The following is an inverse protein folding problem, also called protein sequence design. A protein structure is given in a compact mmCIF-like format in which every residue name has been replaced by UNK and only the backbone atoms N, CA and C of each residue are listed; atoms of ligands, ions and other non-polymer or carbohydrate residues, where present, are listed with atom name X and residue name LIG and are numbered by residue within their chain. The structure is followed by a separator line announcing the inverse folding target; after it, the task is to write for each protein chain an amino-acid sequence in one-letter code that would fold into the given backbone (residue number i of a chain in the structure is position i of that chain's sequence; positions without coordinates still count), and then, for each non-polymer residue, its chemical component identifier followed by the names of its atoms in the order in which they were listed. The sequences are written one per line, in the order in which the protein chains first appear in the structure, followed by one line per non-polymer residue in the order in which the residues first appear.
data_IF_736587868297
#
_entry.id   IF_736587868297
#
_cell.length_a   1.000
_cell.length_b   1.000
_cell.length_c   1.000
_cell.angle_alpha   90.00
_cell.angle_beta   90.00
_cell.angle_gamma   90.00
#
_symmetry.space_group_name_H-M   'P 1'
#
loop_
_entity.id
_entity.type
_entity.pdbx_description
1 polymer ?
#
# COMPACT_ATOMS: atom_id res chain seq x y z
N UNK A 1 -23.26 14.17 -28.05
CA UNK A 1 -23.44 14.63 -29.39
C UNK A 1 -22.10 15.41 -29.49
N UNK A 2 -21.76 15.68 -30.67
CA UNK A 2 -21.04 15.20 -31.78
C UNK A 2 -19.62 15.96 -31.68
N UNK A 3 -18.41 15.56 -32.56
CA UNK A 3 -17.42 16.06 -33.15
C UNK A 3 -16.43 16.25 -31.81
N UNK A 4 -15.64 15.56 -31.89
CA UNK A 4 -14.05 15.64 -30.78
C UNK A 4 -13.19 16.30 -31.65
N UNK A 5 -13.76 16.49 -32.89
CA UNK A 5 -12.58 17.63 -33.18
C UNK A 5 -13.33 18.14 -34.42
N UNK A 6 -12.90 19.43 -34.95
CA UNK A 6 -13.04 20.37 -35.96
C UNK A 6 -12.63 19.91 -37.07
N UNK A 7 -12.79 19.34 -37.97
CA UNK A 7 -12.84 18.68 -39.54
C UNK A 7 -11.94 19.79 -39.81
N UNK A 8 -10.70 19.81 -40.83
CA UNK A 8 -10.20 20.85 -41.46
C UNK A 8 -10.31 20.85 -42.88
N UNK A 9 -10.97 21.94 -43.36
CA UNK A 9 -11.24 22.45 -44.37
C UNK A 9 -10.49 21.71 -45.94
N UNK A 10 -8.87 21.86 -45.23
CA UNK A 10 -8.37 20.95 -46.59
C UNK A 10 -8.76 19.50 -46.58
N UNK A 11 -8.96 19.13 -45.55
CA UNK A 11 -9.62 17.44 -45.92
C UNK A 11 -10.83 16.98 -46.46
N UNK A 12 -12.08 18.10 -45.69
CA UNK A 12 -13.20 18.12 -46.31
C UNK A 12 -13.31 18.06 -48.36
N UNK A 13 -12.41 18.51 -48.80
CA UNK A 13 -12.56 18.44 -50.05
C UNK A 13 -11.62 17.24 -50.51
N UNK A 14 -10.84 16.46 -49.82
CA UNK A 14 -10.49 14.93 -50.28
C UNK A 14 -11.29 13.95 -49.76
N UNK A 15 -12.33 14.50 -48.45
CA UNK A 15 -13.50 13.47 -48.05
C UNK A 15 -14.65 13.66 -49.26
N UNK A 16 -14.51 14.54 -49.72
CA UNK A 16 -15.87 14.53 -51.19
C UNK A 16 -15.97 14.53 -52.17
N UNK A 17 -14.84 14.03 -52.42
CA UNK A 17 -14.21 13.50 -53.58
C UNK A 17 -13.84 11.61 -53.69
N UNK A 18 -13.65 11.32 -52.34
CA UNK A 18 -13.44 9.65 -51.67
C UNK A 18 -14.24 9.21 -51.64
N UNK A 19 -15.44 9.94 -50.81
CA UNK A 19 -16.64 9.06 -50.34
C UNK A 19 -18.51 9.19 -51.29
N UNK A 20 -19.22 8.46 -51.49
CA UNK A 20 -20.54 8.83 -51.96
C UNK A 20 -21.46 9.78 -51.40
N UNK A 21 -21.63 10.88 -52.12
CA UNK A 21 -22.66 11.81 -51.94
C UNK A 21 -23.44 11.59 -50.96
N UNK A 22 -24.38 10.61 -50.22
CA UNK A 22 -25.13 10.35 -48.96
C UNK A 22 -24.55 9.84 -47.85
N UNK A 23 -22.81 10.01 -47.99
CA UNK A 23 -22.11 10.19 -46.29
C UNK A 23 -22.27 11.01 -45.66
N UNK A 24 -22.61 11.05 -44.64
CA UNK A 24 -22.79 12.00 -43.35
C UNK A 24 -22.19 11.56 -42.31
N UNK A 25 -20.85 12.36 -42.06
CA UNK A 25 -19.92 11.90 -41.05
C UNK A 25 -20.65 12.41 -39.49
N UNK A 26 -20.46 11.36 -38.83
CA UNK A 26 -21.32 11.58 -37.19
C UNK A 26 -20.16 11.86 -36.15
N UNK A 27 -18.65 11.22 -36.12
CA UNK A 27 -17.76 11.66 -35.52
C UNK A 27 -16.10 11.85 -36.14
N UNK A 28 -15.29 12.90 -35.93
CA UNK A 28 -14.00 13.15 -35.93
C UNK A 28 -13.22 13.34 -34.80
N UNK A 29 -12.16 12.38 -34.59
CA UNK A 29 -10.85 12.50 -33.52
C UNK A 29 -9.71 12.63 -34.25
N UNK A 30 -9.11 13.55 -33.88
CA UNK A 30 -7.52 14.31 -34.35
C UNK A 30 -6.45 13.40 -33.40
N UNK A 31 -5.29 13.03 -33.95
CA UNK A 31 -4.50 12.36 -33.28
C UNK A 31 -2.92 12.84 -34.02
N UNK A 32 -2.07 12.58 -33.22
CA UNK A 32 -0.87 12.97 -33.40
C UNK A 32 -0.21 12.28 -33.49
N UNK A 33 0.04 11.14 -34.04
CA UNK A 33 0.43 10.40 -34.47
C UNK A 33 0.76 9.80 -35.97
N UNK A 34 1.48 9.48 -36.91
CA UNK A 34 1.07 8.84 -38.29
C UNK A 34 1.27 7.34 -38.31
N UNK A 35 1.19 6.72 -39.04
CA UNK A 35 1.06 5.21 -39.15
C UNK A 35 2.29 4.69 -39.01
N UNK A 36 3.05 5.00 -39.53
CA UNK A 36 4.75 4.75 -39.34
C UNK A 36 5.38 5.36 -37.80
N UNK A 37 4.56 5.59 -36.63
CA UNK A 37 4.60 6.45 -35.42
C UNK A 37 5.61 6.90 -35.17
N UNK A 38 5.69 8.19 -36.03
CA UNK A 38 5.91 9.83 -36.34
C UNK A 38 4.68 10.42 -35.54
N UNK A 39 5.60 10.98 -34.95
CA UNK A 39 4.59 12.74 -34.44
C UNK A 39 4.23 13.35 -36.01
N UNK A 40 2.87 13.09 -36.11
CA UNK A 40 2.32 13.99 -37.02
C UNK A 40 0.55 14.36 -36.90
N UNK A 41 -0.09 14.98 -38.17
CA UNK A 41 -1.59 14.83 -37.77
C UNK A 41 -2.43 13.73 -38.73
N UNK A 42 -2.70 12.75 -38.00
CA UNK A 42 -3.65 12.03 -38.26
C UNK A 42 -5.38 12.07 -37.84
N UNK A 43 -6.51 11.39 -38.10
CA UNK A 43 -7.81 11.61 -37.80
C UNK A 43 -8.24 10.08 -38.26
N UNK A 44 -9.00 9.91 -37.02
CA UNK A 44 -9.85 9.28 -37.23
C UNK A 44 -11.71 9.56 -37.76
N UNK A 45 -12.26 9.29 -38.79
CA UNK A 45 -13.50 9.94 -38.98
C UNK A 45 -14.75 8.29 -39.31
N UNK A 46 -15.32 8.77 -38.57
CA UNK A 46 -16.36 7.79 -38.79
C UNK A 46 -17.36 8.06 -39.25
N UNK A 47 -18.14 7.53 -40.14
CA UNK A 47 -19.53 8.00 -41.13
C UNK A 47 -20.23 6.84 -41.01
N UNK A 48 -21.46 7.05 -41.32
CA UNK A 48 -22.76 6.36 -41.34
C UNK A 48 -22.30 4.80 -41.68
N UNK A 49 -21.68 4.52 -42.95
CA UNK A 49 -21.12 3.04 -43.23
C UNK A 49 -19.78 2.80 -43.04
N UNK A 50 -18.92 3.64 -43.42
CA UNK A 50 -17.65 3.59 -43.14
C UNK A 50 -16.77 4.56 -42.55
N UNK A 51 -15.41 3.79 -41.89
CA UNK A 51 -14.89 4.05 -40.68
C UNK A 51 -12.93 4.74 -41.93
N UNK A 52 -12.96 5.78 -42.01
CA UNK A 52 -11.71 5.90 -42.51
C UNK A 52 -11.03 6.53 -41.68
N UNK A 53 -9.72 6.23 -41.87
CA UNK A 53 -8.57 7.25 -41.64
C UNK A 53 -7.52 7.78 -42.30
N UNK A 54 -7.05 9.50 -41.94
CA UNK A 54 -6.71 9.53 -42.35
C UNK A 54 -5.09 10.34 -42.24
N UNK A 55 -3.93 10.56 -42.68
CA UNK A 55 -2.58 11.31 -42.17
C UNK A 55 -2.21 12.47 -43.00
N UNK A 56 -1.90 13.47 -42.93
CA UNK A 56 -1.24 14.22 -43.28
C UNK A 56 0.36 14.15 -43.56
N UNK A 57 0.26 14.48 -45.13
CA UNK A 57 2.12 14.40 -45.36
C UNK A 57 2.47 15.80 -46.16
N UNK A 58 3.21 16.56 -45.43
CA UNK A 58 3.49 17.96 -45.94
C UNK A 58 2.36 18.91 -45.67
N UNK A 59 1.67 19.51 -46.34
CA UNK A 59 0.17 20.19 -46.86
C UNK A 59 -0.91 19.04 -47.06
N UNK A 60 -1.11 18.10 -47.44
CA UNK A 60 -2.20 17.22 -48.27
C UNK A 60 -2.39 15.84 -47.45
N UNK A 61 -3.36 16.31 -47.15
CA UNK A 61 -4.15 14.76 -46.47
C UNK A 61 -4.74 13.35 -47.55
N UNK A 62 -4.17 12.59 -47.04
CA UNK A 62 -4.20 10.93 -47.44
C UNK A 62 -5.35 10.15 -46.97
N UNK A 63 -5.50 9.41 -47.88
CA UNK A 63 -6.48 8.57 -47.09
C UNK A 63 -5.93 6.94 -46.61
N UNK A 64 -5.36 6.77 -46.22
CA UNK A 64 -4.66 5.53 -45.38
C UNK A 64 -5.34 3.85 -45.43
N UNK A 65 -6.91 4.36 -44.52
CA UNK A 65 -7.78 2.86 -44.31
C UNK A 65 -9.42 3.28 -44.59
N UNK A 66 -9.93 2.64 -45.70
CA UNK A 66 -11.60 3.05 -45.88
C UNK A 66 -12.08 1.82 -45.36
N UNK A 67 -12.64 1.05 -44.15
CA UNK A 67 -13.32 0.50 -43.84
C UNK A 67 -14.38 -0.02 -43.70
N UNK A 68 -15.84 -0.48 -44.38
CA UNK A 68 -17.15 -0.58 -44.31
C UNK A 68 -17.35 -1.14 -42.73
N UNK A 69 -18.08 -0.37 -41.86
CA UNK A 69 -18.69 -0.54 -40.90
C UNK A 69 -19.29 -2.45 -40.65
N UNK A 70 -19.54 -2.69 -41.95
CA UNK A 70 -20.12 -3.98 -41.46
C UNK A 70 -19.48 -5.43 -41.56
N UNK A 71 -18.10 -4.55 -42.25
CA UNK A 71 -16.87 -5.47 -42.31
C UNK A 71 -15.96 -5.79 -41.08
N UNK A 72 -16.70 -5.07 -40.26
CA UNK A 72 -15.66 -4.90 -38.92
C UNK A 72 -16.28 -5.96 -38.02
N UNK A 73 -15.49 -7.09 -37.63
CA UNK A 73 -15.77 -8.05 -36.41
C UNK A 73 -15.53 -7.39 -35.32
N UNK A 74 -14.22 -6.97 -34.51
CA UNK A 74 -13.62 -6.62 -33.38
C UNK A 74 -13.03 -5.57 -33.79
N UNK A 75 -12.91 -4.76 -32.38
CA UNK A 75 -12.46 -3.35 -32.05
C UNK A 75 -11.30 -3.94 -30.86
N UNK A 76 -10.44 -3.21 -30.99
CA UNK A 76 -9.50 -3.79 -30.21
C UNK A 76 -8.10 -2.37 -30.04
N UNK A 77 -7.85 -2.19 -28.64
CA UNK A 77 -6.56 -1.24 -28.75
C UNK A 77 -5.79 -1.99 -28.31
N UNK A 78 -4.58 -1.70 -29.14
CA UNK A 78 -3.27 -2.14 -28.67
C UNK A 78 -1.88 -1.34 -27.68
N UNK A 79 -1.85 -1.54 -26.53
CA UNK A 79 -0.91 -0.49 -26.10
C UNK A 79 0.32 -0.72 -26.41
N UNK A 80 1.35 0.19 -26.48
CA UNK A 80 2.40 0.44 -27.06
C UNK A 80 2.94 1.89 -26.56
N UNK A 81 4.18 1.32 -26.42
CA UNK A 81 5.16 2.63 -25.34
C UNK A 81 5.11 3.58 -26.08
N UNK A 82 4.45 4.45 -24.88
CA UNK A 82 4.08 5.79 -25.18
C UNK A 82 3.36 6.08 -25.79
N UNK A 83 2.48 5.22 -26.43
CA UNK A 83 1.45 5.10 -27.39
C UNK A 83 0.64 3.82 -27.34
N UNK A 84 -0.58 4.10 -28.03
CA UNK A 84 -1.67 3.33 -28.54
C UNK A 84 -1.88 3.29 -29.67
N UNK A 85 -2.22 1.91 -30.30
CA UNK A 85 -2.77 1.73 -32.21
C UNK A 85 -3.84 0.91 -31.46
N UNK A 86 -5.45 1.31 -32.70
CA UNK A 86 -6.08 1.06 -33.08
C UNK A 86 -6.57 -0.08 -33.95
N UNK A 87 -6.83 -1.18 -33.58
CA UNK A 87 -6.55 -2.35 -34.09
C UNK A 87 -7.53 -2.86 -34.38
N UNK A 88 -8.61 -2.87 -35.78
CA UNK A 88 -9.86 -3.33 -36.23
C UNK A 88 -9.21 -5.34 -36.99
N UNK A 89 -10.72 -6.29 -36.66
CA UNK A 89 -10.52 -6.86 -37.06
C UNK A 89 -11.41 -7.09 -38.08
N UNK A 90 -10.71 -7.22 -39.50
CA UNK A 90 -12.30 -7.18 -40.72
C UNK A 90 -11.92 -7.65 -41.42
N UNK A 91 -13.12 -9.40 -41.75
CA UNK A 91 -12.81 -10.19 -42.22
C UNK A 91 -11.62 -11.44 -42.17
N UNK A 92 -11.47 -10.89 -40.77
CA UNK A 92 -10.81 -12.33 -39.99
C UNK A 92 -8.98 -11.60 -39.95
N UNK A 93 -8.58 -10.64 -40.48
CA UNK A 93 -7.56 -10.35 -40.34
C UNK A 93 -7.36 -8.97 -39.28
N UNK A 94 -6.31 -8.91 -38.60
CA UNK A 94 -5.76 -7.80 -38.01
C UNK A 94 -5.45 -6.36 -38.76
N UNK A 95 -6.06 -5.64 -38.69
CA UNK A 95 -5.97 -4.25 -39.96
C UNK A 95 -5.47 -2.89 -38.73
N UNK A 96 -3.89 -2.70 -38.03
CA UNK A 96 -3.67 -1.89 -37.47
C UNK A 96 -4.29 -0.06 -37.95
N UNK A 97 -4.89 0.60 -37.50
CA UNK A 97 -5.68 1.36 -38.40
C UNK A 97 -4.62 2.62 -38.19
N UNK A 98 -4.37 2.89 -37.08
CA UNK A 98 -4.03 4.43 -36.42
C UNK A 98 -3.02 4.45 -35.02
N UNK A 99 -2.33 5.00 -34.77
CA UNK A 99 -1.62 5.47 -33.75
C UNK A 99 -1.80 6.66 -33.36
N UNK A 100 -2.10 6.56 -31.93
CA UNK A 100 -2.09 7.95 -31.16
C UNK A 100 -0.91 7.47 -29.71
N UNK A 101 -0.66 9.16 -29.95
CA UNK A 101 0.33 8.89 -27.91
C UNK A 101 -0.42 8.95 -27.17
N UNK A 102 -0.39 8.66 -25.75
CA UNK A 102 -1.12 8.90 -24.20
C UNK A 102 -1.57 10.75 -24.01
N UNK A 103 -0.96 11.57 -24.76
CA UNK A 103 -2.12 12.90 -24.70
C UNK A 103 -3.50 13.01 -25.52
N UNK A 104 -3.69 11.86 -26.59
CA UNK A 104 -4.72 11.98 -27.24
C UNK A 104 -5.91 10.72 -26.89
N UNK A 105 -5.32 10.54 -25.37
CA UNK A 105 -5.77 8.74 -25.43
C UNK A 105 -7.14 9.09 -24.67
N UNK A 106 -7.21 10.18 -24.04
CA UNK A 106 -8.76 10.60 -23.26
C UNK A 106 -9.96 10.77 -24.47
N UNK A 107 -9.51 11.68 -25.43
CA UNK A 107 -10.24 11.95 -26.95
C UNK A 107 -10.84 10.66 -27.62
N UNK A 108 -9.92 10.10 -27.68
CA UNK A 108 -9.44 8.38 -28.23
C UNK A 108 -10.23 7.48 -28.08
N UNK A 109 -10.73 7.05 -26.30
CA UNK A 109 -11.13 6.37 -25.61
C UNK A 109 -13.01 6.81 -25.90
N UNK A 110 -13.46 8.08 -25.70
CA UNK A 110 -14.25 8.65 -26.14
C UNK A 110 -14.99 8.18 -27.56
N UNK A 111 -13.81 8.70 -28.41
CA UNK A 111 -14.35 8.27 -30.18
C UNK A 111 -14.27 6.54 -29.93
N UNK A 112 -13.68 5.55 -30.02
CA UNK A 112 -13.63 4.21 -29.24
C UNK A 112 -14.55 3.89 -28.52
N UNK A 113 -15.70 4.16 -28.12
CA UNK A 113 -16.43 4.09 -27.33
C UNK A 113 -17.66 4.24 -27.95
N UNK A 114 -18.00 5.57 -28.34
CA UNK A 114 -18.73 5.98 -29.58
C UNK A 114 -18.60 5.01 -30.81
N UNK A 115 -17.69 4.62 -31.38
CA UNK A 115 -17.42 3.83 -32.85
C UNK A 115 -18.40 2.40 -32.15
N UNK A 116 -17.56 1.54 -31.18
CA UNK A 116 -18.37 0.27 -30.29
C UNK A 116 -19.70 0.62 -30.12
N UNK A 117 -20.52 1.39 -29.89
CA UNK A 117 -21.79 2.03 -29.43
C UNK A 117 -22.64 1.85 -30.91
N UNK A 118 -21.72 2.03 -32.49
CA UNK A 118 -22.31 2.60 -33.61
C UNK A 118 -22.56 0.84 -33.88
N UNK A 119 -21.59 0.10 -33.94
CA UNK A 119 -21.49 -1.13 -34.43
C UNK A 119 -22.24 -2.13 -33.56
N UNK A 120 -22.59 -2.06 -32.67
CA UNK A 120 -23.13 -2.85 -31.72
C UNK A 120 -22.89 -4.07 -31.41
N UNK A 121 -21.06 -3.98 -31.36
CA UNK A 121 -20.50 -5.30 -30.89
C UNK A 121 -19.37 -4.65 -29.94
N UNK A 122 -19.56 -5.61 -28.96
CA UNK A 122 -18.80 -6.11 -27.66
C UNK A 122 -17.61 -5.08 -28.04
N UNK A 123 -17.12 -4.63 -27.17
CA UNK A 123 -15.69 -4.23 -26.67
C UNK A 123 -14.54 -5.27 -27.01
N UNK A 124 -14.20 -5.93 -27.88
CA UNK A 124 -13.14 -7.34 -27.05
C UNK A 124 -11.84 -7.25 -26.54
N UNK A 125 -12.19 -7.14 -25.21
CA UNK A 125 -11.75 -6.51 -23.89
C UNK A 125 -11.22 -7.93 -23.96
N UNK A 126 -9.74 -8.19 -24.62
CA UNK A 126 -9.11 -8.78 -23.94
C UNK A 126 -8.50 -8.18 -22.48
N UNK A 127 -9.48 -8.70 -21.68
CA UNK A 127 -9.09 -8.60 -20.05
C UNK A 127 -7.40 -8.62 -19.88
N UNK A 128 -6.89 -7.21 -20.21
CA UNK A 128 -5.32 -6.77 -19.95
C UNK A 128 -5.09 -7.21 -18.33
N UNK A 129 -6.19 -7.24 -17.30
CA UNK A 129 -6.18 -6.98 -15.81
C UNK A 129 -6.29 -8.45 -15.23
N UNK A 130 -6.46 -9.69 -16.42
CA UNK A 130 -6.03 -10.92 -15.40
C UNK A 130 -4.59 -11.57 -15.62
N UNK A 131 -3.82 -10.68 -15.02
CA UNK A 131 -3.19 -11.33 -13.94
C UNK A 131 -3.82 -12.09 -13.10
N UNK A 132 -3.75 -13.39 -12.83
CA UNK A 132 -4.54 -14.30 -12.08
C UNK A 132 -4.54 -13.69 -10.56
N UNK A 133 -5.51 -12.85 -10.57
CA UNK A 133 -5.76 -12.09 -8.86
C UNK A 133 -6.22 -13.60 -8.48
N UNK A 134 -5.54 -14.81 -7.68
CA UNK A 134 -5.52 -15.42 -6.79
C UNK A 134 -6.45 -14.44 -5.60
N UNK A 135 -7.89 -15.06 -6.19
CA UNK A 135 -8.51 -14.50 -5.12
C UNK A 135 -7.79 -14.13 -3.20
N UNK A 136 -7.62 -12.79 -3.34
CA UNK A 136 -7.04 -11.94 -2.58
C UNK A 136 -6.58 -12.41 -0.67
N UNK A 137 -5.54 -13.32 -0.92
CA UNK A 137 -5.53 -14.27 0.30
C UNK A 137 -6.49 -13.95 1.83
N UNK A 138 -7.12 -14.54 1.72
CA UNK A 138 -7.99 -14.59 3.48
C UNK A 138 -7.48 -13.79 4.66
N UNK A 139 -6.44 -12.39 4.26
CA UNK A 139 -5.64 -11.82 5.88
C UNK A 139 -6.50 -12.18 6.56
N UNK A 140 -7.34 -12.23 7.19
CA UNK A 140 -7.92 -12.29 8.54
C UNK A 140 -7.63 -13.54 9.01
N UNK A 141 -7.27 -14.53 8.32
CA UNK A 141 -7.57 -16.44 8.44
C UNK A 141 -5.78 -16.10 9.83
N UNK A 142 -6.25 -16.97 10.44
CA UNK A 142 -5.24 -17.90 11.68
C UNK A 142 -3.92 -18.78 10.77
N UNK A 143 -4.45 -19.28 9.64
CA UNK A 143 -2.90 -18.99 8.72
C UNK A 143 -2.14 -18.38 8.03
N UNK A 144 -3.28 -17.25 7.58
CA UNK A 144 -2.20 -16.07 6.89
C UNK A 144 -1.63 -15.43 8.08
N UNK A 145 -1.64 -15.11 8.91
CA UNK A 145 -1.09 -14.41 10.50
C UNK A 145 0.39 -15.34 10.63
N UNK A 146 -0.33 -16.98 10.78
CA UNK A 146 1.19 -17.79 10.90
C UNK A 146 1.97 -17.47 9.86
N UNK A 147 1.89 -17.55 8.44
CA UNK A 147 2.53 -17.48 6.87
C UNK A 147 3.65 -16.40 7.69
N UNK A 148 3.18 -14.96 7.37
CA UNK A 148 3.53 -13.60 7.77
C UNK A 148 4.30 -13.91 9.11
N UNK A 149 4.17 -14.37 9.90
CA UNK A 149 4.64 -14.44 11.16
C UNK A 149 5.88 -15.39 10.96
N UNK A 150 6.18 -16.37 10.45
CA UNK A 150 7.29 -17.03 9.57
C UNK A 150 7.82 -16.56 8.64
N UNK A 151 7.46 -16.04 7.50
CA UNK A 151 7.80 -14.92 6.47
C UNK A 151 8.74 -13.89 7.96
N UNK A 152 8.55 -13.02 8.44
CA UNK A 152 9.14 -12.38 9.46
C UNK A 152 9.94 -12.57 9.97
N UNK A 153 9.89 -13.72 10.77
CA UNK A 153 11.19 -14.64 11.44
C UNK A 153 12.32 -15.11 10.48
N UNK A 154 11.99 -15.06 9.19
CA UNK A 154 12.86 -15.71 8.08
C UNK A 154 14.52 -14.29 7.96
N UNK A 155 13.46 -13.12 8.37
CA UNK A 155 14.29 -12.08 8.39
C UNK A 155 15.19 -11.73 9.63
N UNK A 156 14.75 -12.52 10.42
CA UNK A 156 15.46 -12.31 11.94
C UNK A 156 16.10 -13.50 11.83
N UNK A 157 16.55 -14.78 11.09
CA UNK A 157 17.64 -15.50 10.86
C UNK A 157 18.63 -14.89 10.88
N UNK A 158 19.25 -14.13 9.99
CA UNK A 158 20.73 -14.01 10.08
C UNK A 158 21.30 -13.24 11.31
N UNK A 159 19.96 -12.39 12.19
CA UNK A 159 20.82 -11.66 13.51
C UNK A 159 20.19 -12.27 15.13
N UNK A 160 20.03 -13.42 14.77
CA UNK A 160 19.56 -14.77 15.61
C UNK A 160 20.60 -14.48 17.03
N UNK A 161 21.41 -14.39 16.94
CA UNK A 161 22.95 -14.33 17.89
C UNK A 161 22.26 -12.87 18.94
N UNK A 162 22.49 -12.32 18.00
CA UNK A 162 22.29 -10.41 18.56
C UNK A 162 20.68 -10.23 19.02
N UNK A 163 19.93 -11.30 18.39
CA UNK A 163 18.55 -11.28 19.07
C UNK A 163 18.64 -11.66 20.59
N UNK A 164 18.68 -13.20 20.37
CA UNK A 164 18.95 -14.15 21.48
C UNK A 164 19.71 -13.37 22.50
N UNK A 165 20.97 -12.43 22.42
CA UNK A 165 21.11 -11.80 23.77
C UNK A 165 20.64 -10.60 24.33
N UNK A 166 19.76 -10.29 22.88
CA UNK A 166 19.13 -9.00 23.25
C UNK A 166 17.87 -9.48 24.15
N UNK A 167 17.01 -10.65 24.12
CA UNK A 167 15.92 -10.93 24.54
C UNK A 167 16.80 -11.36 25.93
N UNK A 168 17.78 -12.27 26.21
CA UNK A 168 18.20 -12.82 27.58
C UNK A 168 18.56 -11.36 28.11
N UNK A 169 19.37 -10.59 27.60
CA UNK A 169 19.36 -8.75 28.78
C UNK A 169 18.13 -8.55 28.86
N UNK A 170 17.27 -8.54 28.06
CA UNK A 170 16.01 -8.01 28.54
C UNK A 170 15.06 -9.03 29.78
N UNK A 171 15.40 -10.60 29.85
CA UNK A 171 14.87 -11.09 30.75
C UNK A 171 15.58 -11.18 31.97
N UNK A 172 16.73 -10.56 32.10
CA UNK A 172 17.41 -10.71 32.72
C UNK A 172 16.82 -8.98 33.66
N UNK A 173 16.61 -7.88 32.99
CA UNK A 173 16.44 -6.51 33.79
C UNK A 173 15.31 -7.07 34.31
N UNK A 174 14.28 -7.76 33.80
CA UNK A 174 12.89 -8.16 33.85
C UNK A 174 12.87 -8.74 35.24
N UNK A 175 14.02 -9.70 35.59
CA UNK A 175 14.38 -10.23 36.92
C UNK A 175 14.80 -9.45 37.57
N UNK A 176 15.54 -8.64 37.82
CA UNK A 176 15.53 -7.20 38.49
C UNK A 176 14.64 -6.49 38.81
N UNK A 177 13.63 -6.33 37.98
CA UNK A 177 12.46 -5.35 38.16
C UNK A 177 11.71 -5.86 39.62
N UNK A 178 11.76 -7.60 39.41
CA UNK A 178 11.19 -8.11 40.88
C UNK A 178 11.71 -8.17 42.28
N UNK A 179 12.74 -7.70 42.34
CA UNK A 179 13.60 -7.42 43.74
C UNK A 179 13.25 -5.94 44.05
N UNK A 180 12.88 -5.14 43.54
CA UNK A 180 11.70 -3.97 44.48
C UNK A 180 11.21 -4.22 45.75
N UNK A 181 10.21 -5.33 45.52
CA UNK A 181 9.15 -5.01 46.04
C UNK A 181 9.61 -6.08 47.22
N UNK A 182 10.32 -7.52 46.52
CA UNK A 182 10.88 -8.43 47.60
C UNK A 182 11.70 -7.53 48.90
N UNK A 183 12.56 -6.65 48.32
CA UNK A 183 13.37 -5.86 49.23
C UNK A 183 12.81 -4.83 50.37
N UNK A 184 11.52 -3.79 49.58
CA UNK A 184 10.40 -3.45 50.46
C UNK A 184 9.58 -4.07 51.59
N UNK A 185 9.69 -5.23 50.96
CA UNK A 185 8.84 -6.21 52.19
C UNK A 185 9.55 -6.79 53.09
N UNK A 186 10.95 -6.96 53.41
CA UNK A 186 12.05 -7.16 54.21
C UNK A 186 12.19 -5.99 55.01
N UNK A 187 12.77 -4.97 53.82
CA UNK A 187 12.49 -3.42 54.84
C UNK A 187 11.15 -3.07 55.90
N UNK A 188 9.68 -3.73 55.89
CA UNK A 188 8.96 -3.34 56.07
C UNK A 188 8.63 -4.42 57.51
N UNK A 189 9.09 -5.82 57.10
CA UNK A 189 8.67 -6.37 57.66
C UNK A 189 9.78 -7.10 59.26
N UNK A 190 11.26 -6.58 58.89
CA UNK A 190 12.41 -6.66 59.58
C UNK A 190 12.76 -5.28 59.97
N UNK A 191 13.24 -4.19 59.45
CA UNK A 191 13.77 -3.42 59.91
C UNK A 191 13.03 -2.11 60.52
N UNK A 192 11.05 -2.02 60.11
CA UNK A 192 10.32 -1.16 60.54
C UNK A 192 9.71 -1.41 61.77
N UNK A 193 10.05 -2.87 62.43
CA UNK A 193 9.70 -3.39 63.50
C UNK A 193 10.17 -3.36 64.41
N UNK A 194 11.76 -3.34 64.57
CA UNK A 194 12.56 -3.61 65.62
C UNK A 194 13.67 -2.36 65.88
N UNK A 195 13.60 -1.54 66.34
CA UNK A 195 14.34 -0.22 66.71
C UNK A 195 16.09 -0.68 66.33
N UNK A 196 16.44 -1.79 66.71
CA UNK A 196 17.80 -2.53 66.51
C UNK A 196 18.52 -2.63 65.59
N UNK A 197 17.25 -2.77 64.39
CA UNK A 197 18.16 -2.64 63.11
C UNK A 197 17.92 -1.11 62.04
N UNK A 198 17.44 -0.16 62.79
CA UNK A 198 17.92 1.31 62.25
C UNK A 198 18.86 1.08 61.14
N UNK A 199 20.78 0.58 61.55
CA UNK A 199 21.80 0.39 61.24
C UNK A 199 21.56 0.29 59.81
N UNK A 200 20.58 -1.03 59.22
CA UNK A 200 20.68 -1.87 58.25
C UNK A 200 19.99 -1.12 57.28
N UNK A 201 19.11 0.17 57.34
CA UNK A 201 17.92 0.04 56.72
C UNK A 201 19.01 1.25 56.03
N UNK A 202 19.74 1.99 56.28
CA UNK A 202 20.98 2.62 55.02
C UNK A 202 21.49 1.82 54.02
N UNK A 203 21.92 0.60 54.67
CA UNK A 203 22.49 -0.56 53.90
C UNK A 203 21.23 -1.08 53.14
N UNK A 204 20.07 -1.48 53.25
CA UNK A 204 19.26 -2.17 52.30
C UNK A 204 18.78 -0.61 51.04
N UNK A 205 18.25 0.53 51.68
CA UNK A 205 18.41 1.94 50.94
C UNK A 205 18.93 1.96 50.19
N UNK A 206 20.67 1.86 50.74
CA UNK A 206 21.91 1.59 49.60
C UNK A 206 21.89 0.61 48.95
N UNK A 207 21.23 -0.41 48.71
CA UNK A 207 21.03 -1.74 48.27
C UNK A 207 19.90 -1.44 46.70
N UNK A 208 19.03 -1.14 47.52
CA UNK A 208 17.53 -0.85 46.37
C UNK A 208 18.46 0.45 45.24
N UNK A 209 18.94 1.35 46.05
CA UNK A 209 19.56 2.47 44.62
C UNK A 209 20.80 1.88 43.85
N UNK A 210 21.53 1.17 44.40
CA UNK A 210 22.22 0.29 43.58
C UNK A 210 21.38 -0.71 42.60
N UNK A 211 20.49 -1.37 43.26
CA UNK A 211 19.17 -2.64 42.41
C UNK A 211 19.13 -1.45 40.99
N UNK A 212 18.42 -0.55 41.61
CA UNK A 212 18.02 1.02 40.32
C UNK A 212 18.85 0.94 39.77
N UNK A 213 19.82 1.42 39.75
CA UNK A 213 20.87 2.18 39.07
C UNK A 213 21.19 0.56 37.86
N UNK A 214 21.75 0.18 38.55
CA UNK A 214 22.00 -1.40 37.44
C UNK A 214 21.12 -1.89 36.77
N UNK A 215 19.60 -1.47 37.03
CA UNK A 215 18.64 -1.89 36.63
C UNK A 215 18.26 -0.94 34.98
N UNK A 216 18.87 0.40 35.31
CA UNK A 216 18.48 1.46 34.50
C UNK A 216 20.04 0.90 33.71
N UNK A 217 21.14 0.91 33.99
CA UNK A 217 21.96 0.38 33.08
C UNK A 217 21.87 -0.68 31.94
N UNK A 218 21.47 -1.70 32.74
CA UNK A 218 21.03 -3.24 31.74
C UNK A 218 20.04 -2.50 30.91
N UNK A 219 18.69 -1.79 31.41
CA UNK A 219 17.64 -1.37 30.46
C UNK A 219 18.57 -0.73 29.06
N UNK A 220 19.21 0.45 29.31
CA UNK A 220 19.67 1.52 28.94
C UNK A 220 20.60 0.51 27.62
N UNK A 221 21.54 -0.79 28.51
CA UNK A 221 22.28 -1.63 27.50
C UNK A 221 21.02 -2.68 26.20
N UNK A 222 20.02 -3.09 26.49
CA UNK A 222 19.04 -3.45 26.03
C UNK A 222 18.16 -3.06 25.02
N UNK A 223 17.79 -1.15 25.30
CA UNK A 223 17.04 -0.74 24.71
C UNK A 223 18.25 -0.01 22.93
N UNK A 224 19.68 0.09 23.60
CA UNK A 224 20.46 0.11 22.60
C UNK A 224 20.85 -1.08 21.91
N UNK A 225 21.09 -2.40 22.14
CA UNK A 225 20.94 -3.69 21.68
C UNK A 225 19.66 -3.46 20.70
N UNK A 226 18.59 -3.81 21.24
CA UNK A 226 17.30 -3.66 20.31
C UNK A 226 17.04 -2.54 19.17
N UNK A 227 17.65 -1.70 19.62
CA UNK A 227 17.58 -0.22 18.61
C UNK A 227 18.47 -0.53 17.10
N UNK A 228 19.99 -1.14 17.35
CA UNK A 228 21.02 -1.56 16.51
C UNK A 228 20.20 -2.48 15.75
N UNK A 229 19.58 -3.64 16.46
CA UNK A 229 19.16 -4.55 15.86
C UNK A 229 17.56 -4.01 14.88
N UNK A 230 16.82 -3.47 15.71
CA UNK A 230 15.37 -3.06 14.81
C UNK A 230 16.31 -2.24 13.33
N UNK A 231 17.11 -1.43 13.29
CA UNK A 231 17.56 -0.72 12.36
C UNK A 231 17.66 -1.51 11.26
N UNK A 232 18.78 -3.23 11.59
CA UNK A 232 19.57 -3.54 10.70
C UNK A 232 18.42 -3.93 10.43
N UNK A 233 16.96 -4.73 10.95
CA UNK A 233 16.23 -6.00 10.22
C UNK A 233 15.12 -4.78 9.10
N UNK A 234 15.21 -3.70 9.53
CA UNK A 234 14.53 -2.54 8.76
C UNK A 234 14.91 -2.46 8.11
N UNK A 235 16.67 -2.09 7.80
CA UNK A 235 17.34 -2.12 6.35
C UNK A 235 17.54 -3.00 5.65
N UNK A 236 17.56 -4.46 5.77
CA UNK A 236 17.36 -5.23 5.06
C UNK A 236 16.19 -5.78 4.55
N UNK A 237 14.77 -5.57 5.00
CA UNK A 237 13.35 -5.27 4.83
C UNK A 237 13.33 -4.43 4.09
N UNK A 238 14.08 -3.13 3.94
CA UNK A 238 13.59 -2.18 3.14
C UNK A 238 14.65 -2.59 1.91
N UNK A 239 16.33 -2.79 1.80
CA UNK A 239 16.89 -3.62 0.81
C UNK A 239 16.33 -4.49 -0.06
N UNK A 240 15.65 -5.59 0.20
CA UNK A 240 14.83 -6.82 0.07
C UNK A 240 13.62 -6.01 -1.29
N UNK A 241 12.82 -5.09 -0.52
CA UNK A 241 11.74 -4.56 -1.12
C UNK A 241 12.17 -3.09 -2.34
N UNK A 242 13.66 -2.98 -2.05
CA UNK A 242 13.74 -1.97 -3.42
C UNK A 242 14.30 -2.69 -4.28
N UNK A 243 14.83 -3.68 -3.90
CA UNK A 243 15.28 -4.92 -4.97
C UNK A 243 14.40 -5.24 -5.74
N UNK A 244 13.37 -5.91 -4.97
CA UNK A 244 12.04 -6.45 -6.04
C UNK A 244 11.53 -5.66 -6.86
N UNK A 245 11.33 -3.97 -6.21
CA UNK A 245 11.04 -3.07 -6.99
C UNK A 245 11.83 -2.44 -8.08
N UNK A 246 12.81 -2.53 -7.78
CA UNK A 246 13.77 -2.43 -9.60
C UNK A 246 13.22 -2.96 -10.55
N UNK A 247 13.31 -4.58 -10.34
CA UNK A 247 12.55 -5.66 -10.54
C UNK A 247 11.63 -5.92 -11.66
N UNK A 248 10.65 -4.76 -11.20
CA UNK A 248 8.91 -5.14 -11.54
C UNK A 248 9.22 -4.20 -13.14
N UNK A 249 8.09 -5.05 -13.86
CA UNK A 249 8.24 -4.14 -15.33
C UNK A 249 7.65 -2.79 -15.31
N UNK A 250 7.94 -2.15 -16.29
CA UNK A 250 7.38 -0.55 -16.28
C UNK A 250 5.99 -0.41 -16.08
N UNK A 251 5.30 -1.56 -16.84
CA UNK A 251 3.85 -1.21 -17.07
C UNK A 251 3.29 -1.56 -15.14
N UNK A 252 3.41 -1.84 -14.10
CA UNK A 252 3.26 -1.84 -13.12
C UNK A 252 2.95 -0.09 -12.24
N UNK A 253 4.56 0.43 -12.83
CA UNK A 253 4.84 1.66 -12.95
C UNK A 253 3.42 2.42 -13.18
N UNK A 254 3.55 2.25 -14.08
CA UNK A 254 2.03 3.43 -15.25
C UNK A 254 1.09 2.69 -14.19
N UNK A 255 0.38 1.63 -13.71
CA UNK A 255 -1.01 1.55 -12.87
C UNK A 255 -0.53 2.15 -11.70
N UNK A 256 0.20 2.40 -11.09
CA UNK A 256 0.37 2.68 -9.77
C UNK A 256 1.27 3.79 -9.52
N UNK A 257 0.84 5.03 -8.52
CA UNK A 257 1.68 6.29 -7.97
C UNK A 257 2.87 5.40 -7.00
N UNK A 258 4.33 5.36 -7.86
CA UNK A 258 5.80 5.83 -7.19
C UNK A 258 5.55 6.53 -6.33
N UNK A 259 4.83 7.49 -6.18
CA UNK A 259 5.44 8.17 -4.39
C UNK A 259 4.10 7.65 -3.24
N UNK A 260 3.37 6.67 -3.87
CA UNK A 260 2.37 6.20 -2.75
C UNK A 260 3.18 4.72 -2.49
N UNK A 261 4.29 4.11 -3.50
CA UNK A 261 4.97 2.79 -3.11
C UNK A 261 5.70 3.16 -1.87
N UNK A 262 6.65 4.50 -2.59
CA UNK A 262 7.45 4.09 -1.69
C UNK A 262 7.07 4.71 -0.02
N UNK A 263 5.75 5.89 -0.34
CA UNK A 263 5.44 6.13 1.46
C UNK A 263 4.56 5.37 2.14
N UNK A 264 4.36 3.55 1.29
CA UNK A 264 4.23 2.84 2.11
C UNK A 264 5.61 1.65 2.56
N UNK A 265 6.58 1.45 2.14
CA UNK A 265 7.22 0.85 1.80
C UNK A 265 8.30 1.41 3.07
N UNK A 266 8.44 3.07 3.26
CA UNK A 266 8.76 3.76 4.48
C UNK A 266 8.12 3.59 5.81
N UNK A 267 6.52 3.42 5.44
CA UNK A 267 5.91 2.73 6.63
C UNK A 267 5.73 1.99 7.63
N UNK A 268 5.37 0.57 6.01
CA UNK A 268 5.77 -0.07 6.29
C UNK A 268 7.20 -0.69 7.17
N UNK A 269 7.97 -0.53 6.55
CA UNK A 269 9.37 -0.87 7.49
C UNK A 269 9.45 -0.07 8.90
N UNK A 270 8.96 0.81 9.53
CA UNK A 270 9.20 1.68 10.34
C UNK A 270 8.04 1.04 11.39
N UNK A 271 6.88 -0.01 11.17
CA UNK A 271 6.08 -0.74 12.01
C UNK A 271 6.32 -1.93 12.11
N UNK A 272 7.66 -2.67 11.00
CA UNK A 272 8.66 -3.68 11.97
C UNK A 272 9.32 -3.23 12.68
N UNK A 273 10.34 -2.41 12.43
CA UNK A 273 11.29 -1.36 13.58
C UNK A 273 10.96 -1.53 14.70
N UNK A 274 9.19 -0.85 14.92
CA UNK A 274 8.80 -0.88 16.17
C UNK A 274 8.20 -1.94 16.52
N UNK A 275 7.55 -2.85 16.00
CA UNK A 275 7.56 -4.52 16.71
C UNK A 275 8.39 -5.21 17.43
N UNK A 276 9.87 -4.81 16.65
CA UNK A 276 11.49 -4.95 17.28
C UNK A 276 11.53 -4.40 18.37
N UNK A 277 11.88 -3.67 18.48
CA UNK A 277 11.71 -2.67 19.38
C UNK A 277 11.35 -2.14 21.07
N UNK A 278 9.92 -2.24 20.10
CA UNK A 278 8.95 -1.29 21.59
C UNK A 278 8.05 -2.84 21.94
N UNK A 279 7.49 -2.93 21.17
CA UNK A 279 6.14 -4.03 21.22
C UNK A 279 6.52 -5.32 21.74
N UNK A 280 7.70 -6.21 20.78
CA UNK A 280 7.97 -7.85 21.43
C UNK A 280 8.50 -7.61 22.39
N UNK A 281 9.44 -6.87 22.74
CA UNK A 281 10.28 -6.45 24.20
C UNK A 281 9.04 -5.90 25.32
N UNK A 282 8.52 -5.03 25.04
CA UNK A 282 7.61 -4.76 26.05
C UNK A 282 6.62 -6.55 26.52
N UNK A 283 6.15 -6.76 25.51
CA UNK A 283 5.40 -7.67 26.06
C UNK A 283 5.96 -8.82 26.58
N UNK A 284 7.05 -9.25 26.36
CA UNK A 284 8.19 -10.20 26.88
C UNK A 284 8.12 -9.98 28.15
N UNK A 285 8.81 -8.77 28.75
CA UNK A 285 9.13 -7.88 30.42
C UNK A 285 7.75 -8.20 30.94
N UNK A 286 6.83 -7.38 30.01
CA UNK A 286 5.45 -7.22 31.17
C UNK A 286 4.64 -9.01 31.12
N UNK A 287 4.47 -9.64 30.38
CA UNK A 287 4.13 -10.69 31.16
C UNK A 287 5.11 -11.51 31.82
N UNK A 288 6.29 -11.76 31.67
CA UNK A 288 7.64 -12.18 32.92
C UNK A 288 7.40 -11.61 34.41
N UNK A 289 6.80 -10.37 34.07
CA UNK A 289 6.87 -9.05 35.28
C UNK A 289 5.25 -9.70 36.12
N UNK A 290 4.31 -9.52 35.34
CA UNK A 290 2.86 -10.17 35.76
C UNK A 290 3.06 -11.76 36.31
N UNK A 291 3.88 -12.69 35.31
CA UNK A 291 4.06 -14.19 35.99
C UNK A 291 4.66 -13.80 37.21
N UNK A 292 6.25 -13.70 37.34
CA UNK A 292 7.04 -12.96 38.28
C UNK A 292 6.31 -12.65 39.48
N UNK A 293 5.66 -11.92 39.70
CA UNK A 293 4.95 -11.00 40.48
C UNK A 293 4.46 -12.41 41.27
N UNK A 294 2.83 -12.49 40.65
CA UNK A 294 1.92 -13.94 40.68
C UNK A 294 2.54 -14.66 41.60
N UNK A 295 3.61 -15.09 40.91
CA UNK A 295 4.18 -17.01 41.73
C UNK A 295 5.00 -16.38 42.80
N UNK A 296 5.49 -14.74 42.76
CA UNK A 296 5.93 -14.87 44.16
C UNK A 296 4.78 -14.51 45.18
N UNK A 297 4.04 -13.90 45.08
CA UNK A 297 2.84 -13.65 45.65
C UNK A 297 1.79 -15.25 45.97
N UNK A 298 1.92 -15.71 45.47
CA UNK A 298 1.22 -17.17 45.62
C UNK A 298 2.17 -18.02 46.68
N UNK A 299 3.76 -17.39 46.56
CA UNK A 299 4.67 -18.03 47.31
C UNK A 299 4.29 -17.69 48.61
N UNK A 300 4.20 -16.47 48.72
CA UNK A 300 4.16 -15.71 50.03
C UNK A 300 2.98 -15.98 50.90
N UNK A 301 1.94 -15.92 50.03
CA UNK A 301 0.59 -15.74 50.93
C UNK A 301 -0.50 -16.06 49.60
N UNK A 302 -0.73 -17.61 49.62
CA UNK A 302 -1.72 -18.07 48.68
C UNK A 302 -3.21 -17.59 48.96
N UNK A 303 -3.44 -17.53 49.81
CA UNK A 303 -4.99 -16.52 50.34
C UNK A 303 -5.09 -15.16 50.08
N UNK A 304 -3.82 -14.14 50.39
CA UNK A 304 -3.93 -12.79 49.20
C UNK A 304 -3.64 -13.15 48.31
N UNK A 305 -3.34 -14.29 47.55
CA UNK A 305 -2.79 -14.39 46.24
C UNK A 305 -4.83 -14.41 45.63
N UNK A 306 -5.16 -15.40 46.25
CA UNK A 306 -6.32 -15.52 45.47
C UNK A 306 -7.71 -13.90 45.40
N UNK A 307 -7.56 -13.21 46.31
CA UNK A 307 -8.20 -12.36 46.75
C UNK A 307 -7.27 -11.30 45.99
N UNK A 308 -6.10 -10.57 45.51
CA UNK A 308 -5.96 -9.80 44.18
C UNK A 308 -6.24 -10.41 43.11
N UNK A 309 -6.52 -12.10 43.06
CA UNK A 309 -7.26 -12.08 41.42
C UNK A 309 -8.25 -12.07 40.58
N UNK A 310 -9.58 -12.43 42.02
CA UNK A 310 -10.29 -12.18 41.75
C UNK A 310 -10.95 -10.89 40.83
N UNK A 311 -10.58 -9.76 40.98
CA UNK A 311 -10.65 -9.16 39.64
C UNK A 311 -10.07 -8.65 38.52
N UNK A 312 -9.10 -9.36 38.16
CA UNK A 312 -8.42 -9.95 36.70
C UNK A 312 -9.29 -10.12 36.31
N UNK A 313 -10.02 -11.28 36.47
CA UNK A 313 -11.04 -11.39 34.95
C UNK A 313 -12.25 -10.40 34.37
N UNK A 314 -12.41 -9.70 35.56
CA UNK A 314 -13.04 -8.42 35.25
C UNK A 314 -12.37 -7.22 34.51
N UNK A 315 -10.96 -7.38 34.47
CA UNK A 315 -10.37 -6.33 33.84
C UNK A 315 -10.33 -6.47 32.64
N UNK A 316 -10.15 -8.08 32.53
CA UNK A 316 -9.64 -8.55 31.13
C UNK A 316 -11.09 -8.60 30.23
N UNK A 317 -12.16 -8.76 30.93
CA UNK A 317 -13.36 -8.82 30.10
C UNK A 317 -13.81 -7.40 29.78
N UNK A 318 -13.31 -5.99 30.20
CA UNK A 318 -13.59 -4.63 29.99
C UNK A 318 -12.46 -4.39 29.23
N UNK A 319 -11.10 -5.20 28.96
CA UNK A 319 -10.14 -4.69 28.24
C UNK A 319 -10.60 -5.17 26.83
N UNK A 320 -11.16 -6.74 26.70
CA UNK A 320 -11.85 -7.06 25.68
C UNK A 320 -12.65 -6.68 24.83
N UNK A 321 -13.91 -6.01 25.73
CA UNK A 321 -15.16 -5.05 25.12
C UNK A 321 -14.34 -3.70 24.65
N UNK A 322 -13.89 -2.95 25.08
CA UNK A 322 -13.04 -1.97 25.08
C UNK A 322 -11.86 -1.96 23.69
N UNK A 323 -11.41 -2.87 23.33
CA UNK A 323 -10.60 -3.58 22.33
C UNK A 323 -11.36 -3.73 21.22
N UNK A 324 -12.40 -4.71 21.10
CA UNK A 324 -13.37 -4.26 20.21
C UNK A 324 -14.38 -3.30 19.56
N UNK A 325 -14.60 -2.50 20.63
CA UNK A 325 -14.80 -0.89 19.94
C UNK A 325 -14.23 -0.02 19.83
N UNK A 326 -13.15 -0.16 19.73
CA UNK A 326 -11.58 0.33 19.78
C UNK A 326 -11.32 0.40 18.47
N UNK A 327 -11.36 -1.20 17.91
CA UNK A 327 -11.01 -2.03 16.72
C UNK A 327 -11.74 -1.14 15.39
N UNK A 328 -13.33 -0.88 16.30
CA UNK A 328 -14.34 -0.31 14.99
C UNK A 328 -14.15 1.09 14.75
N UNK A 329 -13.84 1.60 16.12
CA UNK A 329 -14.19 3.42 15.77
C UNK A 329 -12.47 3.72 14.99
N UNK A 330 -11.67 3.14 15.17
CA UNK A 330 -10.18 3.22 14.56
C UNK A 330 -10.68 2.57 12.95
N UNK A 331 -11.11 1.92 12.91
CA UNK A 331 -11.71 1.64 11.16
C UNK A 331 -12.31 2.48 10.35
N UNK A 332 -13.51 3.41 11.37
CA UNK A 332 -14.23 4.61 10.86
C UNK A 332 -12.95 5.73 10.57
N UNK A 333 -12.10 6.00 11.91
CA UNK A 333 -11.82 7.19 11.47
C UNK A 333 -10.47 7.10 10.67
N UNK A 334 -9.99 5.65 10.61
CA UNK A 334 -9.08 5.60 9.07
C UNK A 334 -10.01 5.85 7.82
N UNK A 335 -10.91 5.33 7.79
CA UNK A 335 -11.55 5.40 6.31
C UNK A 335 -12.24 6.89 6.06
N UNK A 336 -12.43 7.80 7.46
CA UNK A 336 -12.46 9.12 7.30
C UNK A 336 -11.35 10.57 7.09
N UNK A 337 -9.95 9.33 7.45
CA UNK A 337 -8.93 10.45 7.19
C UNK A 337 -8.17 9.54 5.73
N UNK A 338 -8.82 8.99 4.99
CA UNK A 338 -8.66 8.37 3.77
C UNK A 338 -9.10 9.27 2.57
N UNK A 339 -10.55 10.02 2.92
CA UNK A 339 -11.34 10.19 2.10
C UNK A 339 -10.79 12.24 2.28
N UNK A 340 -10.85 12.70 3.55
CA UNK A 340 -10.26 13.54 4.10
C UNK A 340 -8.95 13.91 2.77
N UNK A 341 -7.79 13.02 2.91
CA UNK A 341 -6.65 13.33 2.06
C UNK A 341 -7.02 12.92 0.86
N UNK A 342 -7.76 12.22 0.06
CA UNK A 342 -8.74 12.06 -1.40
C UNK A 342 -9.14 13.27 -1.96
N UNK A 343 -9.91 14.25 -0.92
CA UNK A 343 -10.45 15.57 -1.19
C UNK A 343 -9.46 16.78 -1.57
N UNK A 344 -8.29 16.33 -0.92
CA UNK A 344 -7.24 17.42 -0.56
C UNK A 344 -6.45 16.99 -1.64
N UNK A 345 -5.73 15.59 -2.03
CA UNK A 345 -4.99 15.78 -3.28
C UNK A 345 -5.93 16.18 -4.68
N UNK A 346 -6.96 15.69 -4.62
CA UNK A 346 -8.35 16.14 -5.60
C UNK A 346 -8.36 17.73 -6.23
N UNK A 347 -8.48 18.62 -4.80
CA UNK A 347 -8.28 20.25 -4.34
C UNK A 347 -6.82 20.34 -5.01
N UNK A 348 -5.88 20.28 -4.76
CA UNK A 348 -4.25 20.31 -4.91
C UNK A 348 -4.19 20.10 -6.97
N UNK A 349 -4.85 18.95 -7.05
CA UNK A 349 -4.31 18.63 -8.56
C UNK A 349 -5.46 19.19 -9.77
N UNK A 350 -6.60 19.95 -9.26
CA UNK A 350 -7.84 20.43 -9.83
C UNK A 350 -7.37 22.06 -9.56
N UNK A 351 -6.55 22.59 -8.74
CA UNK A 351 -5.96 23.71 -7.86
C UNK A 351 -6.31 24.37 -8.85
N UNK A 352 -5.78 24.64 -10.60
CA UNK A 352 -5.91 25.72 -11.48
C UNK A 352 -7.35 25.54 -12.50
N UNK A 353 -8.32 24.81 -11.93
CA UNK A 353 -9.72 24.26 -12.44
C UNK A 353 -10.28 25.21 -11.56
N UNK A 354 -10.13 25.09 -10.21
CA UNK A 354 -10.59 25.91 -8.71
C UNK A 354 -10.71 27.29 -8.82
N UNK A 355 -9.64 28.38 -9.02
CA UNK A 355 -8.89 29.35 -9.44
C UNK A 355 -9.45 29.90 -10.91
N UNK A 356 -10.22 28.99 -11.90
CA UNK A 356 -10.72 29.96 -12.99
C UNK A 356 -12.12 30.01 -12.80
N UNK A 357 -12.84 28.89 -11.74
CA UNK A 357 -14.22 29.43 -11.66
C UNK A 357 -14.26 29.98 -10.37
N UNK A 358 -13.71 30.42 -9.52
CA UNK A 358 -13.53 31.53 -8.09
C UNK A 358 -12.93 32.77 -8.60
#
# INVERSE_FOLDING_TARGET
MPLTSTIPSALNHTLRSALPNDTKVRFACATDMTPEGMLGESMLLVTTRYLVTTSKTGDLWQILHRVPLSDISQIRVEPLIGASALVLTVKGQLLRVLRYSYASAQDMSEGVESLVHLIGKEHGEEDHTSVHEEPAPDWSSRAAHIRTFRRLWSFCKPHKRSLSLAILVTISSSAIDLLPPYLTMIMVDEVLTDPSHYGWLALLVLVLAASRFLHTGITILSGRMLAVLGDRLAFDARSELFHVLQLLPIKYYDAQQTGGLMARIARDAKSIHYFWIDFAPAVIQQGLLVFGMTAVLFYLNWELAYLVMIPIPAIIFASVKIKTYLTWFYGRSSDSWATFFDRVNDALAGIRVVKIFA
#
